data_IF_159876567953
#
_entry.id   IF_159876567953
#
_cell.length_a   1.000
_cell.length_b   1.000
_cell.length_c   1.000
_cell.angle_alpha   90.00
_cell.angle_beta   90.00
_cell.angle_gamma   90.00
#
_symmetry.space_group_name_H-M   'P 1'
#
loop_
_entity.id
_entity.type
_entity.pdbx_description
1 polymer ?
#
# COMPACT_ATOMS: atom_id res chain seq x y z
N UNK A 1 24.85 -36.36 -17.34
CA UNK A 1 25.22 -35.00 -16.90
C UNK A 1 23.80 -34.29 -16.49
N UNK A 2 23.16 -34.75 -15.68
CA UNK A 2 21.86 -34.56 -15.37
C UNK A 2 21.87 -32.58 -15.21
N UNK A 3 21.36 -32.00 -15.56
CA UNK A 3 21.65 -29.94 -15.03
C UNK A 3 20.24 -30.48 -14.01
N UNK A 4 21.31 -30.16 -12.86
CA UNK A 4 20.12 -30.01 -11.88
C UNK A 4 19.68 -28.47 -11.96
N UNK A 5 18.18 -28.10 -12.02
CA UNK A 5 17.59 -26.88 -12.22
C UNK A 5 18.21 -25.49 -11.40
N UNK A 6 18.59 -24.71 -11.94
CA UNK A 6 19.11 -23.31 -11.14
C UNK A 6 17.50 -23.40 -10.09
N UNK A 7 18.24 -23.05 -9.17
CA UNK A 7 16.92 -22.48 -7.96
C UNK A 7 16.58 -20.96 -8.90
N UNK A 8 15.71 -20.75 -10.40
CA UNK A 8 15.07 -19.78 -10.33
C UNK A 8 13.93 -19.40 -9.22
N UNK A 9 14.96 -18.65 -8.56
CA UNK A 9 13.59 -17.96 -7.18
C UNK A 9 12.81 -17.07 -8.02
N UNK A 10 11.07 -17.94 -7.70
CA UNK A 10 10.35 -17.09 -8.67
C UNK A 10 9.66 -15.44 -8.12
N UNK A 11 10.49 -15.02 -6.88
CA UNK A 11 10.82 -13.83 -6.73
C UNK A 11 10.98 -13.21 -7.98
N UNK A 12 12.30 -13.40 -8.61
CA UNK A 12 12.53 -12.82 -9.98
C UNK A 12 12.28 -12.65 -11.11
N UNK A 13 11.21 -13.50 -10.97
CA UNK A 13 10.42 -13.30 -12.23
C UNK A 13 8.98 -12.63 -12.08
N UNK A 14 8.68 -11.84 -11.21
CA UNK A 14 7.74 -11.57 -10.21
C UNK A 14 8.07 -10.09 -10.72
N UNK A 15 6.49 -9.11 -11.42
CA UNK A 15 7.46 -7.52 -11.64
C UNK A 15 7.46 -6.69 -10.13
N UNK A 16 8.33 -6.38 -10.02
CA UNK A 16 8.81 -5.48 -8.80
C UNK A 16 7.43 -4.52 -8.71
N UNK A 17 7.02 -4.07 -7.68
CA UNK A 17 6.30 -3.02 -7.17
C UNK A 17 6.69 -1.88 -7.30
N UNK A 18 6.28 -0.72 -8.40
CA UNK A 18 6.87 0.66 -8.36
C UNK A 18 6.55 1.76 -7.66
N UNK A 19 5.28 1.67 -7.33
CA UNK A 19 4.80 2.20 -6.50
C UNK A 19 3.42 1.98 -5.76
N UNK A 20 3.34 1.75 -4.74
CA UNK A 20 2.47 1.80 -3.35
C UNK A 20 2.25 2.55 -2.75
N UNK A 21 0.73 2.18 -1.55
CA UNK A 21 0.20 3.12 -0.70
C UNK A 21 -0.30 1.49 0.29
N UNK A 22 -0.23 2.09 1.62
CA UNK A 22 -0.82 1.14 2.54
C UNK A 22 -1.19 2.40 3.73
N UNK A 23 -2.18 2.00 3.89
CA UNK A 23 -3.09 2.66 4.95
C UNK A 23 -3.01 2.07 6.54
N UNK A 24 -2.41 2.08 7.58
CA UNK A 24 -2.84 1.39 8.84
C UNK A 24 -2.38 2.26 10.00
N UNK A 25 -2.59 1.62 11.19
CA UNK A 25 -2.12 2.36 12.84
C UNK A 25 -3.63 3.51 12.31
N UNK A 26 -4.74 3.15 12.15
CA UNK A 26 -6.19 4.22 11.74
C UNK A 26 -6.46 4.26 12.88
N UNK A 27 -7.09 5.21 13.66
CA UNK A 27 -7.52 6.38 14.89
C UNK A 27 -8.82 6.60 14.75
N UNK A 28 -9.31 7.30 15.56
CA UNK A 28 -10.68 8.33 15.18
C UNK A 28 -10.20 9.39 14.35
N UNK A 29 -9.03 9.79 14.45
CA UNK A 29 -8.47 11.06 14.32
C UNK A 29 -7.34 11.31 13.74
N UNK A 30 -6.43 9.93 13.44
CA UNK A 30 -5.30 10.01 12.82
C UNK A 30 -5.16 8.73 12.24
N UNK A 31 -3.94 8.92 10.90
CA UNK A 31 -3.74 7.51 10.59
C UNK A 31 -2.18 7.81 9.94
N UNK A 32 -1.41 6.55 9.61
CA UNK A 32 -0.13 6.44 9.12
C UNK A 32 -0.47 5.51 7.58
N UNK A 33 0.23 6.51 6.47
CA UNK A 33 0.20 6.04 5.21
C UNK A 33 2.00 5.81 4.92
N UNK A 34 1.69 4.64 4.72
CA UNK A 34 3.68 4.22 3.96
C UNK A 34 3.16 4.36 2.73
N UNK A 35 3.88 5.29 2.15
CA UNK A 35 4.09 5.10 0.64
C UNK A 35 5.69 5.00 0.04
N UNK A 36 5.56 3.92 -1.00
CA UNK A 36 6.42 4.15 -2.11
C UNK A 36 6.55 4.34 -3.68
N UNK A 37 7.27 5.29 -3.77
CA UNK A 37 7.24 5.86 -5.13
C UNK A 37 8.25 5.48 -5.95
N UNK A 38 7.85 5.48 -7.57
CA UNK A 38 8.63 4.69 -8.63
C UNK A 38 10.14 5.71 -8.80
N UNK A 39 10.02 6.90 -8.09
CA UNK A 39 11.29 7.69 -8.34
C UNK A 39 11.16 8.75 -6.56
N UNK A 40 12.66 8.88 -6.67
CA UNK A 40 12.86 9.63 -5.56
C UNK A 40 12.52 10.75 -5.68
N UNK A 41 12.12 12.50 -4.61
CA UNK A 41 11.63 13.35 -4.63
C UNK A 41 10.41 13.96 -3.94
N UNK A 42 9.84 15.32 -4.01
CA UNK A 42 8.53 15.64 -3.49
C UNK A 42 7.36 15.18 -3.72
N UNK A 43 6.50 14.69 -2.67
CA UNK A 43 5.21 14.41 -3.53
C UNK A 43 4.41 15.02 -2.26
N UNK A 44 2.76 14.66 -2.51
CA UNK A 44 1.97 15.78 -1.92
C UNK A 44 0.75 14.43 -1.56
N UNK A 45 0.67 13.75 -0.51
CA UNK A 45 -0.98 12.98 -0.10
C UNK A 45 -1.54 14.00 0.16
N UNK A 46 -3.01 13.89 -0.65
CA UNK A 46 -4.31 14.86 -0.64
C UNK A 46 -5.66 13.52 -0.25
N UNK A 47 -5.74 13.86 0.50
CA UNK A 47 -6.83 12.97 1.55
C UNK A 47 -8.07 13.64 0.98
N UNK A 48 -9.28 13.40 0.94
CA UNK A 48 -10.61 13.87 0.70
C UNK A 48 -11.98 13.38 0.58
N UNK A 49 -12.39 13.92 2.11
CA UNK A 49 -13.65 13.39 3.18
C UNK A 49 -14.77 12.77 1.32
N UNK A 50 -15.20 11.86 1.81
CA UNK A 50 -16.29 11.27 0.62
C UNK A 50 -17.59 12.35 0.51
N UNK A 51 -17.84 13.46 1.44
CA UNK A 51 -18.37 14.68 1.30
C UNK A 51 -18.17 14.83 -0.43
N UNK A 52 -16.94 15.12 -0.40
CA UNK A 52 -16.26 16.01 -1.85
C UNK A 52 -15.46 15.22 -2.45
N UNK A 53 -15.68 13.84 -2.23
CA UNK A 53 -15.14 12.96 -3.69
C UNK A 53 -15.92 13.44 -4.98
N UNK A 54 -17.47 13.42 -4.97
CA UNK A 54 -17.98 13.49 -6.25
C UNK A 54 -17.28 14.89 -7.43
N UNK A 55 -17.28 15.68 -6.68
CA UNK A 55 -16.57 17.12 -6.72
C UNK A 55 -15.12 16.98 -7.40
N UNK A 56 -14.25 16.88 -6.02
CA UNK A 56 -12.86 16.38 -6.72
C UNK A 56 -12.71 15.23 -7.81
N UNK A 57 -13.35 14.49 -8.10
CA UNK A 57 -13.64 13.72 -9.76
C UNK A 57 -13.60 14.24 -10.50
N UNK A 58 -14.79 14.97 -10.44
CA UNK A 58 -15.39 15.46 -11.74
C UNK A 58 -14.44 16.43 -12.45
N UNK A 59 -13.42 16.78 -12.11
CA UNK A 59 -12.27 18.06 -12.34
C UNK A 59 -11.29 17.09 -12.17
N UNK A 60 -10.44 16.13 -11.68
CA UNK A 60 -9.01 15.35 -11.95
C UNK A 60 -8.80 15.28 -13.31
N UNK A 61 -7.15 15.66 -13.21
CA UNK A 61 -6.87 14.83 -14.45
C UNK A 61 -5.33 14.95 -14.37
N UNK A 62 -5.06 13.50 -14.82
CA UNK A 62 -3.72 13.06 -14.40
C UNK A 62 -2.67 13.57 -14.77
N UNK A 63 -2.63 14.43 -15.97
CA UNK A 63 -1.57 15.30 -16.27
C UNK A 63 -1.65 16.70 -16.10
N UNK A 64 -2.30 17.15 -15.63
CA UNK A 64 -3.01 18.90 -15.02
C UNK A 64 -3.28 19.09 -13.67
N UNK A 65 -3.56 18.27 -13.27
CA UNK A 65 -3.79 18.86 -11.68
C UNK A 65 -2.80 19.04 -10.81
N UNK A 66 -3.19 19.74 -9.90
CA UNK A 66 -1.74 19.87 -8.70
C UNK A 66 -2.81 19.71 -7.20
N UNK A 67 -1.98 19.50 -6.68
CA UNK A 67 -3.00 19.43 -5.23
C UNK A 67 -3.41 21.07 -4.70
N UNK A 68 -3.07 22.25 -4.96
CA UNK A 68 -3.16 23.33 -4.70
C UNK A 68 -4.59 24.07 -5.53
N UNK A 69 -4.83 22.64 -6.13
CA UNK A 69 -5.89 23.46 -7.32
C UNK A 69 -7.23 23.84 -6.14
N UNK A 70 -7.95 24.60 -6.86
CA UNK A 70 -9.02 25.24 -6.08
C UNK A 70 -10.39 23.90 -5.27
N UNK A 71 -10.12 22.86 -6.25
CA UNK A 71 -11.21 21.96 -5.31
C UNK A 71 -10.66 21.03 -4.50
N UNK A 72 -9.52 21.52 -4.06
CA UNK A 72 -8.45 21.00 -2.92
C UNK A 72 -8.69 21.52 -1.21
N UNK A 73 -8.98 22.79 -1.47
CA UNK A 73 -9.13 24.15 -0.35
C UNK A 73 -10.44 23.75 0.22
N UNK A 74 -11.31 22.86 0.31
CA UNK A 74 -12.33 22.91 0.99
C UNK A 74 -12.70 22.13 2.37
N UNK A 75 -13.34 22.05 3.24
CA UNK A 75 -13.42 21.94 4.28
C UNK A 75 -13.38 20.33 4.19
N UNK A 76 -12.36 19.20 5.01
CA UNK A 76 -12.55 17.99 4.78
C UNK A 76 -11.84 17.69 3.83
N UNK A 77 -10.58 18.47 3.10
CA UNK A 77 -9.55 18.07 2.93
C UNK A 77 -8.55 18.02 3.49
N UNK A 78 -7.62 16.82 3.49
CA UNK A 78 -6.03 17.37 4.08
C UNK A 78 -5.01 17.13 3.25
N UNK A 79 -4.16 17.19 3.72
CA UNK A 79 -2.80 17.34 2.60
C UNK A 79 -1.55 17.02 3.34
N UNK A 80 -0.73 16.46 2.92
CA UNK A 80 0.66 15.92 3.40
C UNK A 80 1.40 15.91 2.30
N UNK A 81 2.88 16.71 2.57
CA UNK A 81 3.84 16.92 1.20
C UNK A 81 4.58 15.52 2.30
N UNK A 82 5.46 14.79 1.34
CA UNK A 82 6.48 14.45 1.54
C UNK A 82 7.45 14.31 0.57
N UNK A 83 8.97 13.76 0.86
CA UNK A 83 9.85 13.78 0.21
C UNK A 83 10.28 12.00 0.66
N UNK A 84 10.47 11.27 -0.88
CA UNK A 84 10.93 10.15 -0.84
C UNK A 84 12.67 9.91 -1.22
N UNK A 85 13.46 8.90 -0.91
CA UNK A 85 14.65 8.99 -1.22
C UNK A 85 15.29 7.33 -1.57
N UNK A 86 16.01 7.88 -2.27
CA UNK A 86 16.50 6.40 -2.57
C UNK A 86 17.19 5.44 -1.85
N UNK A 87 17.93 5.99 -1.04
CA UNK A 87 18.75 5.14 0.07
C UNK A 87 17.68 4.38 0.95
N UNK A 88 16.30 4.84 0.73
CA UNK A 88 15.16 4.14 1.61
C UNK A 88 14.09 3.51 1.26
N UNK A 89 14.98 3.32 -0.49
CA UNK A 89 13.90 2.71 -1.34
C UNK A 89 12.41 3.39 -2.12
N UNK A 90 13.08 4.91 -1.97
CA UNK A 90 11.84 5.63 -2.32
C UNK A 90 10.46 5.59 -1.18
N UNK A 91 10.70 4.85 -0.17
CA UNK A 91 9.50 4.51 0.68
C UNK A 91 9.77 5.78 1.92
N UNK A 92 8.47 6.18 2.18
CA UNK A 92 8.40 7.19 3.25
C UNK A 92 6.58 6.60 4.07
N UNK A 93 6.96 7.20 5.32
CA UNK A 93 5.46 7.00 6.38
C UNK A 93 5.33 8.44 7.11
N UNK A 94 3.69 8.92 6.70
CA UNK A 94 3.44 10.40 6.90
C UNK A 94 2.33 9.64 8.05
N UNK A 95 2.24 10.73 9.17
CA UNK A 95 1.28 10.75 10.15
C UNK A 95 0.36 11.75 9.82
N UNK A 96 -1.02 11.39 9.74
CA UNK A 96 -2.06 12.53 9.41
C UNK A 96 -2.97 12.36 10.61
N UNK A 97 -3.01 13.56 10.70
CA UNK A 97 -3.95 14.24 12.36
C UNK A 97 -5.19 14.99 11.86
N UNK A 98 -5.83 15.11 13.00
CA UNK A 98 -7.01 15.75 12.51
C UNK A 98 -8.12 15.60 11.70
N UNK A 99 -8.34 14.29 11.57
CA UNK A 99 -9.10 13.03 11.03
C UNK A 99 -10.53 13.54 11.42
N UNK A 100 -11.05 13.06 10.82
CA UNK A 100 -12.86 12.98 11.28
C UNK A 100 -12.86 11.86 11.57
N UNK A 101 -13.31 11.62 12.92
CA UNK A 101 -14.43 10.14 13.15
C UNK A 101 -15.25 9.44 12.53
N UNK A 102 -15.05 8.72 12.31
CA UNK A 102 -15.92 7.16 11.53
C UNK A 102 -16.29 8.07 9.98
N UNK A 103 -15.12 8.34 9.62
CA UNK A 103 -15.30 8.91 8.13
C UNK A 103 -14.76 8.47 6.97
N UNK A 104 -15.11 8.50 6.16
CA UNK A 104 -14.22 7.59 4.98
C UNK A 104 -13.92 8.99 4.41
N UNK A 105 -12.15 8.59 3.79
CA UNK A 105 -11.44 9.47 3.08
C UNK A 105 -10.93 8.38 1.49
N UNK A 106 -10.76 9.03 0.77
CA UNK A 106 -10.19 8.64 -0.14
C UNK A 106 -9.12 9.18 -0.53
N UNK A 107 -8.22 8.80 -0.75
CA UNK A 107 -6.53 9.46 -1.33
C UNK A 107 -5.88 9.43 -2.22
N UNK A 108 -4.91 10.48 -2.79
CA UNK A 108 -4.14 10.78 -4.02
C UNK A 108 -2.99 10.75 -3.94
N UNK A 109 -1.92 10.09 -4.50
CA UNK A 109 -0.53 10.67 -4.24
C UNK A 109 0.11 11.55 -5.69
N UNK A 110 0.08 12.65 -5.33
CA UNK A 110 0.34 13.79 -6.27
C UNK A 110 2.10 13.82 -6.42
N UNK A 111 2.35 13.87 -7.86
CA UNK A 111 3.50 14.68 -7.83
C UNK A 111 3.50 15.90 -7.26
N UNK A 112 4.81 16.59 -6.45
CA UNK A 112 4.98 17.51 -6.39
C UNK A 112 5.61 18.47 -6.18
N UNK A 113 6.34 19.98 -6.01
CA UNK A 113 7.29 20.70 -6.14
C UNK A 113 8.36 19.92 -7.19
N UNK A 114 9.41 19.83 -7.21
CA UNK A 114 10.65 19.85 -8.61
C UNK A 114 10.26 18.84 -9.32
N UNK A 115 9.83 17.81 -8.64
CA UNK A 115 8.97 16.92 -9.06
C UNK A 115 7.85 16.47 -9.96
N UNK A 116 6.81 17.44 -9.66
CA UNK A 116 5.32 17.99 -10.42
C UNK A 116 5.89 18.13 -11.98
N UNK A 117 6.84 19.28 -12.22
CA UNK A 117 7.94 20.04 -13.08
C UNK A 117 8.33 18.93 -14.25
N UNK A 118 8.72 17.66 -13.14
CA UNK A 118 10.01 16.65 -14.09
C UNK A 118 8.36 15.34 -15.55
N UNK A 119 7.75 15.32 -13.91
CA UNK A 119 6.85 14.02 -14.72
C UNK A 119 5.69 14.24 -15.59
N UNK A 120 5.46 13.84 -16.50
CA UNK A 120 4.28 13.76 -17.71
C UNK A 120 3.13 13.97 -16.59
N UNK A 121 2.97 12.76 -15.92
CA UNK A 121 1.91 12.08 -15.25
C UNK A 121 2.11 12.45 -14.14
N UNK A 122 1.28 13.85 -13.26
CA UNK A 122 0.79 14.18 -12.01
C UNK A 122 0.45 13.39 -10.72
N UNK A 123 -0.77 12.70 -11.11
CA UNK A 123 -1.05 11.64 -10.21
C UNK A 123 -0.60 10.51 -10.29
N UNK A 124 -0.02 9.97 -9.44
CA UNK A 124 0.55 8.28 -9.01
C UNK A 124 -0.41 7.52 -8.67
N UNK A 125 -1.44 7.70 -7.84
CA UNK A 125 -2.26 6.52 -6.99
C UNK A 125 -3.52 7.34 -6.81
N UNK A 126 -4.64 6.39 -6.42
CA UNK A 126 -5.83 7.18 -6.68
C UNK A 126 -6.62 7.17 -7.79
N UNK A 127 -6.24 7.66 -8.79
CA UNK A 127 -7.10 7.84 -9.99
C UNK A 127 -7.30 6.62 -11.08
N UNK A 128 -6.36 5.88 -11.22
CA UNK A 128 -6.77 4.88 -11.98
C UNK A 128 -8.28 4.06 -11.22
N UNK A 129 -7.15 3.65 -10.11
CA UNK A 129 -7.50 2.40 -9.07
C UNK A 129 -8.20 3.53 -7.91
N UNK A 130 -9.23 3.41 -7.33
CA UNK A 130 -9.59 4.49 -6.32
C UNK A 130 -9.17 3.39 -5.10
N UNK A 131 -8.76 4.56 -3.90
CA UNK A 131 -8.03 4.26 -2.71
C UNK A 131 -8.99 4.89 -1.53
N UNK A 132 -9.51 4.17 -0.48
CA UNK A 132 -9.86 5.09 0.25
C UNK A 132 -9.39 4.09 1.80
N UNK A 133 -10.06 4.27 2.77
CA UNK A 133 -10.12 4.06 4.04
C UNK A 133 -11.19 5.00 5.17
N UNK A 134 -11.07 3.99 6.34
CA UNK A 134 -12.39 4.75 7.55
C UNK A 134 -11.54 5.23 8.54
N UNK A 135 -11.59 5.96 9.40
CA UNK A 135 -11.03 6.32 10.54
C UNK A 135 -12.27 6.01 11.40
N UNK A 136 -11.69 5.86 12.54
CA UNK A 136 -12.61 4.77 13.77
C UNK A 136 -13.54 5.36 14.35
N UNK A 137 -14.68 4.90 14.73
CA UNK A 137 -15.55 5.41 15.99
C UNK A 137 -15.04 6.17 16.82
N UNK A 138 -15.02 7.32 17.10
CA UNK A 138 -14.80 7.90 18.35
C UNK A 138 -14.44 7.32 19.64
N UNK A 139 -13.64 7.05 20.20
CA UNK A 139 -13.45 6.27 21.65
C UNK A 139 -14.45 7.24 22.70
N UNK A 140 -15.30 6.05 23.49
CA UNK A 140 -15.08 4.38 23.32
C UNK A 140 -15.91 3.59 22.91
N UNK A 141 -16.71 4.64 21.35
CA UNK A 141 -17.91 3.87 21.24
C UNK A 141 -17.99 3.07 20.22
N UNK A 142 -16.42 2.21 19.84
CA UNK A 142 -16.81 0.71 19.29
C UNK A 142 -17.24 0.01 19.99
N UNK A 143 -18.22 -0.46 18.73
CA UNK A 143 -19.17 -1.21 19.00
C UNK A 143 -19.29 -2.47 17.77
N UNK A 144 -19.23 -3.12 17.83
CA UNK A 144 -19.67 -4.56 17.05
C UNK A 144 -18.76 -4.02 15.19
N UNK A 145 -17.71 -4.17 15.42
CA UNK A 145 -16.89 -4.20 14.25
C UNK A 145 -16.45 -5.94 13.43
N UNK A 146 -15.66 -5.80 12.99
CA UNK A 146 -15.12 -7.24 12.40
C UNK A 146 -13.44 -6.87 11.53
N UNK A 147 -12.81 -7.81 11.72
CA UNK A 147 -11.11 -7.61 11.89
C UNK A 147 -10.40 -8.92 10.24
N UNK A 148 -9.74 -8.83 10.11
CA UNK A 148 -9.13 -9.99 9.11
C UNK A 148 -7.71 -10.27 10.26
N UNK A 149 -7.55 -11.54 10.20
CA UNK A 149 -6.20 -12.28 10.60
C UNK A 149 -5.73 -12.78 9.42
N UNK A 150 -4.23 -12.07 9.67
CA UNK A 150 -3.84 -13.34 8.62
C UNK A 150 -1.78 -13.41 8.61
N UNK A 151 -1.30 -14.78 8.60
CA UNK A 151 -0.02 -14.95 8.73
C UNK A 151 0.47 -15.95 7.94
N UNK A 152 1.89 -15.79 7.89
CA UNK A 152 2.61 -17.07 6.56
C UNK A 152 2.12 -16.71 5.57
N UNK A 153 2.07 -15.51 4.96
CA UNK A 153 2.01 -15.03 3.48
C UNK A 153 3.20 -15.19 3.18
N UNK A 154 3.29 -16.34 2.21
CA UNK A 154 4.92 -16.81 1.29
C UNK A 154 4.28 -16.33 0.08
N UNK A 155 4.64 -15.02 -0.69
CA UNK A 155 4.12 -15.32 -1.96
C UNK A 155 5.31 -14.94 -2.93
N UNK A 156 6.67 -15.66 -2.63
CA UNK A 156 7.87 -15.64 -3.19
C UNK A 156 7.71 -16.97 -2.92
N UNK A 157 7.27 -17.80 -2.10
CA UNK A 157 7.53 -19.50 -1.94
C UNK A 157 7.52 -20.49 -3.01
N UNK A 158 7.69 -21.65 -3.47
CA UNK A 158 7.65 -22.92 -4.64
C UNK A 158 5.98 -21.93 -4.82
N UNK A 159 6.30 -22.33 -6.43
CA UNK A 159 4.84 -22.40 -6.97
C UNK A 159 3.69 -22.88 -6.44
N UNK A 160 3.38 -22.30 -5.46
CA UNK A 160 2.13 -23.35 -5.31
C UNK A 160 0.74 -23.41 -6.42
N UNK A 161 -0.04 -24.74 -6.10
CA UNK A 161 -0.36 -25.33 -7.34
C UNK A 161 -1.41 -24.66 -6.67
N UNK A 162 -2.18 -23.52 -5.69
CA UNK A 162 -3.04 -22.58 -5.73
C UNK A 162 -2.46 -21.71 -4.93
N UNK A 163 -3.17 -20.58 -5.13
CA UNK A 163 -2.55 -19.19 -4.10
C UNK A 163 -3.37 -19.35 -3.28
N UNK A 164 -3.59 -20.43 -2.29
CA UNK A 164 -4.41 -20.63 -1.22
C UNK A 164 -5.49 -19.86 -1.15
N UNK A 165 -6.18 -19.44 -0.20
CA UNK A 165 -6.95 -18.64 -0.13
C UNK A 165 -6.99 -16.93 -0.07
N UNK A 166 -5.55 -17.09 -0.75
CA UNK A 166 -5.31 -15.26 -0.70
C UNK A 166 -5.73 -14.68 -1.51
N UNK A 167 -6.45 -14.93 -2.49
CA UNK A 167 -7.60 -14.81 -3.91
C UNK A 167 -8.53 -14.17 -3.48
N UNK A 168 -9.04 -15.25 -2.59
CA UNK A 168 -10.68 -15.13 -1.88
C UNK A 168 -10.64 -14.30 -0.70
N UNK A 169 -9.23 -13.98 0.12
CA UNK A 169 -9.13 -13.22 1.48
C UNK A 169 -9.82 -11.40 1.57
N UNK A 170 -9.35 -11.19 0.53
CA UNK A 170 -9.73 -9.29 -0.20
C UNK A 170 -11.47 -9.57 -0.25
N UNK A 171 -11.73 -10.53 -0.76
CA UNK A 171 -13.02 -10.54 -0.94
C UNK A 171 -13.80 -10.43 0.24
N UNK A 172 -13.47 -11.41 1.33
CA UNK A 172 -13.83 -11.97 2.52
C UNK A 172 -14.42 -10.78 3.21
N UNK A 173 -13.26 -10.02 3.47
CA UNK A 173 -12.38 -9.01 4.06
C UNK A 173 -14.00 -8.21 3.79
N UNK A 174 -14.12 -7.86 2.46
CA UNK A 174 -15.31 -6.32 2.09
C UNK A 174 -16.55 -7.42 2.59
N UNK A 175 -16.82 -8.76 1.91
CA UNK A 175 -18.17 -9.13 2.15
C UNK A 175 -18.45 -8.61 3.75
N UNK A 176 -17.76 -9.03 4.78
CA UNK A 176 -17.74 -9.08 6.13
C UNK A 176 -17.76 -7.68 6.64
N UNK A 177 -17.91 -6.85 5.56
CA UNK A 177 -17.04 -5.10 5.75
C UNK A 177 -16.47 -4.93 7.18
N UNK A 178 -14.99 -5.67 6.74
CA UNK A 178 -14.18 -6.03 7.79
C UNK A 178 -13.52 -4.31 7.96
N UNK A 179 -13.18 -4.06 9.33
CA UNK A 179 -12.76 -2.82 9.68
C UNK A 179 -11.14 -2.45 9.47
N UNK A 180 -10.21 -3.18 9.61
CA UNK A 180 -9.03 -3.39 10.04
C UNK A 180 -8.27 -4.80 9.82
N UNK A 181 -6.87 -4.83 9.16
CA UNK A 181 -6.54 -6.38 9.38
C UNK A 181 -5.16 -6.62 10.31
N UNK A 182 -5.10 -7.38 10.47
CA UNK A 182 -3.78 -7.46 11.34
C UNK A 182 -2.76 -8.43 10.59
N UNK A 183 -1.44 -8.18 10.31
CA UNK A 183 -0.63 -9.17 9.62
C UNK A 183 0.37 -9.55 11.13
N UNK A 184 0.02 -11.05 11.38
CA UNK A 184 0.62 -11.83 12.54
C UNK A 184 1.78 -12.05 12.24
N UNK A 185 2.81 -11.96 11.20
CA UNK A 185 3.90 -12.41 11.15
C UNK A 185 4.35 -13.33 10.00
N UNK A 186 5.56 -13.62 9.56
CA UNK A 186 6.33 -13.99 8.83
C UNK A 186 5.49 -13.51 7.20
N UNK A 187 5.77 -12.79 6.95
CA UNK A 187 4.75 -12.17 5.58
C UNK A 187 5.22 -12.12 4.15
N UNK A 188 6.57 -12.44 4.30
CA UNK A 188 7.34 -12.65 2.77
C UNK A 188 8.78 -13.74 2.65
N UNK A 189 8.77 -14.18 4.25
CA UNK A 189 9.84 -14.81 4.60
C UNK A 189 11.24 -14.94 3.53
N UNK A 190 11.86 -13.64 3.79
CA UNK A 190 12.73 -13.27 2.80
C UNK A 190 14.34 -14.20 3.28
N UNK A 191 14.05 -14.41 4.26
CA UNK A 191 15.40 -15.23 4.80
C UNK A 191 15.39 -16.95 4.85
N UNK A 192 14.31 -17.50 4.14
CA UNK A 192 13.94 -19.05 3.64
C UNK A 192 14.52 -19.11 2.33
N UNK A 193 14.15 -18.50 1.19
CA UNK A 193 14.50 -18.10 -0.28
C UNK A 193 15.99 -18.03 -0.08
N UNK A 194 16.90 -19.24 -0.72
CA UNK A 194 18.06 -19.50 -0.89
C UNK A 194 19.02 -20.25 0.14
N UNK A 195 18.89 -20.88 1.12
CA UNK A 195 19.52 -21.59 2.28
C UNK A 195 18.67 -23.06 2.00
N UNK A 196 17.91 -23.48 1.18
CA UNK A 196 17.55 -24.79 0.93
C UNK A 196 18.54 -25.38 -0.11
N UNK A 197 19.02 -25.03 -1.22
CA UNK A 197 20.01 -25.38 -2.09
C UNK A 197 21.32 -26.07 -0.77
N UNK A 198 21.80 -25.32 -0.09
CA UNK A 198 23.15 -25.57 0.69
C UNK A 198 22.54 -26.97 1.75
N UNK A 199 21.57 -27.14 2.06
CA UNK A 199 21.17 -28.52 2.74
C UNK A 199 20.90 -29.50 1.83
N UNK A 200 20.71 -29.20 0.85
CA UNK A 200 20.38 -30.50 -0.67
C UNK A 200 22.00 -31.09 -0.78
N UNK A 201 23.12 -29.90 -1.12
CA UNK A 201 24.43 -30.21 -1.58
C UNK A 201 25.21 -30.62 -0.28
N UNK A 202 24.70 -30.18 1.03
CA UNK A 202 25.49 -30.99 1.75
C UNK A 202 25.38 -33.01 2.28
N UNK A 203 24.02 -33.10 1.87
CA UNK A 203 23.45 -34.50 1.83
C UNK A 203 23.90 -35.43 0.75
N UNK A 204 24.31 -34.92 -0.46
CA UNK A 204 25.05 -35.85 -1.52
C UNK A 204 26.77 -35.99 -1.35
N UNK A 205 27.16 -34.94 -0.60
CA UNK A 205 28.56 -35.37 -0.38
C UNK A 205 29.18 -35.69 0.84
N UNK A 206 28.06 -36.50 1.20
CA UNK A 206 28.00 -37.38 2.56
C UNK A 206 27.76 -39.10 2.48
N UNK A 207 27.68 -39.04 1.19
CA UNK A 207 27.49 -40.94 0.62
C UNK A 207 28.74 -40.75 -0.56
#
# INVERSE_FOLDING_TARGET
MTHLPSPNQYESSLPKLKSMCIVGHTTDTTTKIWVRTFQPGQWCLVLVNEANIQQVKGTLNAFTSHPDDACFSASGIVKATLNTDEKYDNCECVTIENLTPNTRYYYYLFAYGDTYDQLPRKIERGMAIEHAFCTDEASPHWQNFSFGFYSCHDPFGHRSVSDGLWPDFGEILEDKNTRFVIGGGDQVYCDTHGKRSRRQAKKQNQS
#
